data_IF_073965717177
#
_entry.id   IF_073965717177
#
_cell.length_a   1.000
_cell.length_b   1.000
_cell.length_c   1.000
_cell.angle_alpha   90.00
_cell.angle_beta   90.00
_cell.angle_gamma   90.00
#
_symmetry.space_group_name_H-M   'P 1'
#
loop_
_entity.id
_entity.type
_entity.pdbx_description
1 polymer ?
#
# COMPACT_ATOMS: atom_id res chain seq x y z
N UNK A 1 -8.15 -16.87 2.38
CA UNK A 1 -7.93 -15.72 1.64
C UNK A 1 -8.78 -14.29 3.09
N UNK A 2 -7.59 -13.54 3.11
CA UNK A 2 -8.20 -12.30 4.01
C UNK A 2 -9.36 -11.28 3.62
N UNK A 3 -9.76 -11.09 4.66
CA UNK A 3 -10.79 -9.64 4.04
C UNK A 3 -10.57 -8.52 5.05
N UNK A 4 -11.17 -7.33 4.69
CA UNK A 4 -10.94 -6.69 5.39
C UNK A 4 -12.23 -5.22 5.16
N UNK A 5 -12.72 -4.83 5.61
CA UNK A 5 -13.82 -3.80 5.56
C UNK A 5 -13.38 -2.05 5.27
N UNK A 6 -13.73 -1.53 4.54
CA UNK A 6 -12.98 -0.01 4.19
C UNK A 6 -13.93 0.84 4.44
N UNK A 7 -13.94 1.90 5.63
CA UNK A 7 -14.32 2.56 5.92
C UNK A 7 -14.69 3.75 5.74
N UNK A 8 -16.10 4.26 5.38
CA UNK A 8 -16.06 5.50 4.65
C UNK A 8 -16.03 6.43 5.89
N UNK A 9 -14.80 7.48 5.02
CA UNK A 9 -14.41 8.97 6.30
C UNK A 9 -15.00 10.19 5.55
N UNK A 10 -15.94 10.86 6.24
CA UNK A 10 -16.23 12.11 6.24
C UNK A 10 -15.38 13.46 6.17
N UNK A 11 -14.68 14.04 5.32
CA UNK A 11 -13.75 15.21 5.38
C UNK A 11 -12.94 15.05 4.16
N UNK A 12 -12.32 16.54 4.12
CA UNK A 12 -10.90 16.70 2.50
C UNK A 12 -9.80 16.33 3.08
N UNK A 13 -8.96 16.72 3.52
CA UNK A 13 -7.72 16.60 4.05
C UNK A 13 -7.41 15.92 5.32
N UNK A 14 -7.54 14.98 5.36
CA UNK A 14 -7.05 13.77 6.80
C UNK A 14 -5.40 13.82 6.70
N UNK A 15 -5.33 14.56 7.82
CA UNK A 15 -3.75 14.62 8.61
C UNK A 15 -3.02 13.00 8.46
N UNK A 16 -1.95 12.86 8.68
CA UNK A 16 -1.22 11.55 9.02
C UNK A 16 -1.28 11.23 10.44
N UNK A 17 -1.69 12.56 11.13
CA UNK A 17 -2.47 12.07 12.92
C UNK A 17 -3.49 12.37 13.49
N UNK A 18 -4.40 12.39 12.21
CA UNK A 18 -6.10 12.42 12.37
C UNK A 18 -6.27 11.53 13.28
N UNK A 19 -7.35 12.11 14.21
CA UNK A 19 -7.81 10.93 15.32
C UNK A 19 -8.70 10.19 14.59
N UNK A 20 -9.24 10.53 12.99
CA UNK A 20 -10.18 9.64 12.48
C UNK A 20 -9.17 8.32 12.47
N UNK A 21 -8.16 7.80 12.28
CA UNK A 21 -7.57 6.75 12.29
C UNK A 21 -7.28 6.03 13.72
N UNK A 22 -7.21 6.47 14.49
CA UNK A 22 -8.17 5.96 15.54
C UNK A 22 -8.97 4.85 15.18
N UNK A 23 -10.60 5.35 14.67
CA UNK A 23 -11.63 4.48 14.50
C UNK A 23 -11.77 3.59 13.45
N UNK A 24 -10.01 3.57 12.58
CA UNK A 24 -9.88 2.59 11.56
C UNK A 24 -9.37 1.24 11.99
N UNK A 25 -9.73 0.11 11.65
CA UNK A 25 -8.98 -1.12 12.21
C UNK A 25 -8.20 -1.28 11.24
N UNK A 26 -6.56 -0.90 11.87
CA UNK A 26 -5.44 -1.72 11.40
C UNK A 26 -5.47 -2.87 10.84
N UNK A 27 -4.93 -3.53 9.71
CA UNK A 27 -4.34 -4.66 9.42
C UNK A 27 -2.94 -4.93 9.48
N UNK A 28 -2.23 -6.31 9.80
CA UNK A 28 -0.69 -6.03 10.39
C UNK A 28 -0.03 -6.65 8.76
N UNK A 29 1.28 -6.40 8.44
CA UNK A 29 1.34 -7.00 7.52
C UNK A 29 2.54 -7.92 8.17
N UNK A 30 2.71 -9.04 8.47
CA UNK A 30 2.95 -9.72 9.38
C UNK A 30 3.40 -11.31 8.62
N UNK A 31 3.26 -11.45 7.66
CA UNK A 31 2.90 -12.29 7.17
C UNK A 31 4.26 -13.19 6.35
N UNK A 32 5.27 -13.70 6.69
CA UNK A 32 6.77 -13.73 6.44
C UNK A 32 6.88 -15.06 5.24
N UNK A 33 6.29 -15.10 4.23
CA UNK A 33 6.17 -15.95 3.39
C UNK A 33 7.98 -17.11 2.86
N UNK A 34 8.85 -16.01 3.47
CA UNK A 34 10.43 -16.68 3.05
C UNK A 34 11.17 -16.43 4.28
N UNK A 35 10.99 -17.46 5.01
CA UNK A 35 11.89 -17.60 6.33
C UNK A 35 13.21 -17.02 6.69
N UNK A 36 14.11 -16.94 5.25
CA UNK A 36 15.54 -16.57 5.60
C UNK A 36 15.47 -15.17 5.45
N UNK A 37 14.38 -14.39 5.44
CA UNK A 37 14.24 -13.13 5.22
C UNK A 37 13.27 -12.33 6.34
N UNK A 38 13.09 -12.92 7.03
CA UNK A 38 12.07 -12.67 8.36
C UNK A 38 12.65 -11.76 8.97
N UNK A 39 12.04 -10.80 9.55
CA UNK A 39 12.57 -8.99 10.11
C UNK A 39 11.39 -8.87 11.20
N UNK A 40 12.28 -9.03 12.41
CA UNK A 40 11.26 -8.18 13.60
C UNK A 40 10.78 -6.87 13.69
N UNK A 41 9.89 -6.90 12.92
CA UNK A 41 9.31 -5.32 12.40
C UNK A 41 7.92 -5.69 12.18
N UNK A 42 7.40 -4.49 12.82
CA UNK A 42 6.05 -4.11 13.19
C UNK A 42 5.82 -3.65 11.83
N UNK A 43 4.67 -3.83 10.68
CA UNK A 43 3.92 -3.37 10.08
C UNK A 43 2.28 -2.98 9.98
N UNK A 44 1.81 -1.79 9.89
CA UNK A 44 0.11 -1.97 9.79
C UNK A 44 -0.04 -1.37 8.63
N UNK A 45 -1.20 -1.60 8.15
CA UNK A 45 -1.89 -0.24 7.16
C UNK A 45 -3.22 -0.75 7.47
N UNK A 46 -4.04 0.90 6.98
CA UNK A 46 -5.43 1.42 7.02
C UNK A 46 -5.73 1.55 6.06
N UNK A 47 -6.53 1.35 5.25
CA UNK A 47 -7.63 1.83 4.37
C UNK A 47 -9.26 2.64 4.83
N UNK A 48 -9.27 3.66 4.08
CA UNK A 48 -10.36 4.53 3.85
C UNK A 48 -10.69 5.01 2.67
N UNK A 49 -11.78 5.13 2.44
CA UNK A 49 -12.75 5.70 1.44
C UNK A 49 -12.88 6.97 1.81
N UNK A 50 -12.76 8.12 0.71
CA UNK A 50 -13.23 9.38 0.68
C UNK A 50 -14.00 9.70 -0.08
N UNK A 51 -14.66 10.82 -0.55
CA UNK A 51 -15.61 11.36 -1.23
C UNK A 51 -14.42 11.25 -2.84
N UNK A 52 -12.81 11.41 -2.90
CA UNK A 52 -12.48 11.94 -4.36
C UNK A 52 -11.11 10.25 -4.09
N UNK A 53 -11.35 9.57 -3.08
CA UNK A 53 -10.25 8.31 -3.59
C UNK A 53 -10.41 7.38 -2.32
N UNK A 54 -9.11 6.16 -2.37
CA UNK A 54 -8.99 5.19 -1.45
C UNK A 54 -8.25 5.93 -0.67
N UNK A 55 -7.73 6.45 0.52
CA UNK A 55 -7.18 6.88 1.70
C UNK A 55 -6.10 5.71 2.20
N UNK A 56 -4.87 5.70 1.93
CA UNK A 56 -4.34 4.51 2.28
C UNK A 56 -2.74 5.18 3.74
N UNK A 57 -3.12 4.15 4.40
CA UNK A 57 -2.59 4.68 6.11
C UNK A 57 -1.37 3.57 6.32
N UNK A 58 -0.04 3.73 5.93
CA UNK A 58 0.79 3.01 6.76
C UNK A 58 1.67 2.97 8.14
N UNK A 59 1.96 2.47 9.06
CA UNK A 59 3.14 2.52 10.17
C UNK A 59 3.88 1.46 9.71
N UNK A 60 5.28 1.95 10.21
CA UNK A 60 6.20 0.63 10.41
C UNK A 60 7.03 1.14 11.49
N UNK A 61 7.93 0.08 12.15
CA UNK A 61 8.82 0.71 13.32
C UNK A 61 10.18 0.10 12.89
N UNK A 62 10.07 -0.14 11.69
CA UNK A 62 11.55 0.22 10.46
C UNK A 62 12.79 0.90 11.52
N UNK A 63 14.28 0.25 11.62
CA UNK A 63 15.22 0.83 12.04
C UNK A 63 16.21 0.05 11.37
N UNK A 64 17.68 0.58 10.77
CA UNK A 64 17.78 1.67 10.23
C UNK A 64 16.60 1.69 8.90
N UNK A 65 16.11 3.00 8.67
CA UNK A 65 15.47 2.68 7.32
C UNK A 65 16.58 3.29 6.07
N UNK A 66 16.97 2.21 4.60
CA UNK A 66 17.57 2.85 4.03
C UNK A 66 16.55 3.70 2.36
N UNK A 67 16.53 4.78 2.09
CA UNK A 67 16.32 5.92 1.09
C UNK A 67 17.36 6.42 0.39
N UNK A 68 17.70 5.84 -0.79
CA UNK A 68 18.57 6.01 -1.86
C UNK A 68 18.17 6.30 -3.41
N UNK A 69 16.65 5.90 -3.61
CA UNK A 69 16.10 6.39 -4.73
C UNK A 69 15.08 7.94 -4.65
N UNK A 70 15.93 8.29 -5.67
CA UNK A 70 15.14 9.65 -5.59
C UNK A 70 14.21 9.90 -6.97
N UNK A 71 14.15 8.76 -8.05
CA UNK A 71 13.74 9.06 -9.07
C UNK A 71 12.51 8.13 -9.27
N UNK A 72 11.36 8.79 -9.49
CA UNK A 72 9.99 7.62 -9.27
C UNK A 72 10.14 6.74 -11.00
N UNK A 73 9.64 5.41 -11.01
CA UNK A 73 9.99 4.48 -11.48
C UNK A 73 11.10 3.91 -11.62
N UNK A 74 11.70 4.34 -10.46
CA UNK A 74 13.10 3.66 -10.04
C UNK A 74 13.10 2.73 -9.13
N UNK A 75 14.13 1.23 -9.42
CA UNK A 75 13.54 0.39 -8.49
C UNK A 75 13.68 0.89 -6.92
N UNK A 76 12.53 1.13 -6.34
CA UNK A 76 12.13 1.80 -4.94
C UNK A 76 12.22 0.70 -4.05
N UNK A 77 12.11 -0.49 -4.22
CA UNK A 77 12.12 -2.28 -3.71
C UNK A 77 13.51 -2.44 -3.30
N UNK A 78 14.42 -1.55 -3.93
CA UNK A 78 16.02 -1.51 -2.97
C UNK A 78 16.05 -1.22 -1.89
N UNK A 79 15.15 -0.03 -1.32
CA UNK A 79 15.31 0.93 -0.27
C UNK A 79 14.05 0.02 0.95
N UNK A 80 13.96 0.84 1.77
CA UNK A 80 12.90 0.88 2.71
C UNK A 80 11.85 0.63 2.16
N UNK A 81 10.65 0.02 1.76
CA UNK A 81 10.08 0.14 0.78
C UNK A 81 8.38 -0.53 1.39
N UNK A 82 6.96 0.29 1.57
CA UNK A 82 5.97 0.02 1.61
C UNK A 82 5.06 0.18 0.20
N UNK A 83 4.28 -0.77 0.19
CA UNK A 83 3.74 -1.26 -1.22
C UNK A 83 2.19 -1.40 -1.05
N UNK A 84 1.86 -1.07 -2.07
CA UNK A 84 -0.42 -1.41 -1.98
C UNK A 84 -0.56 -2.28 -3.37
N UNK A 85 -0.75 -3.03 -3.71
CA UNK A 85 -0.98 -3.38 -4.78
C UNK A 85 -2.74 -4.22 -5.11
N UNK A 86 -3.18 -3.97 -6.05
CA UNK A 86 -4.67 -4.07 -5.98
C UNK A 86 -5.18 -3.86 -7.44
N UNK A 87 -6.24 -4.75 -7.31
CA UNK A 87 -7.21 -5.18 -8.86
C UNK A 87 -8.75 -4.92 -8.67
N UNK A 88 -9.69 -4.71 -9.25
CA UNK A 88 -10.87 -4.95 -9.24
C UNK A 88 -11.06 -6.46 -9.12
N UNK A 89 -12.53 -6.83 -8.92
CA UNK A 89 -12.66 -8.27 -9.48
C UNK A 89 -12.62 -8.47 -10.90
N UNK A 90 -13.14 -7.96 -11.86
CA UNK A 90 -13.22 -8.50 -13.27
C UNK A 90 -12.07 -8.92 -13.92
N UNK A 91 -11.08 -8.89 -13.15
CA UNK A 91 -9.33 -9.21 -13.71
C UNK A 91 -8.36 -9.54 -13.00
N UNK A 92 -7.17 -9.88 -13.53
CA UNK A 92 -6.01 -10.33 -13.09
C UNK A 92 -4.94 -8.93 -13.00
N UNK A 93 -5.32 -7.92 -13.78
CA UNK A 93 -4.57 -6.55 -13.77
C UNK A 93 -4.34 -6.22 -12.97
N UNK A 94 -3.19 -5.53 -12.31
CA UNK A 94 -3.60 -4.51 -11.47
C UNK A 94 -2.44 -3.35 -10.94
N UNK A 95 -2.76 -2.69 -10.19
CA UNK A 95 -1.78 -1.16 -9.88
C UNK A 95 -1.15 -2.00 -8.62
N UNK A 96 0.26 -1.80 -8.98
CA UNK A 96 1.45 -1.49 -7.72
C UNK A 96 1.73 -0.57 -7.70
N UNK A 97 1.65 0.08 -6.04
CA UNK A 97 2.35 1.37 -5.88
C UNK A 97 3.36 1.36 -4.84
N UNK A 98 4.55 1.16 -4.83
CA UNK A 98 5.65 0.97 -4.49
C UNK A 98 6.43 2.56 -3.66
N UNK A 99 6.53 2.62 -2.76
CA UNK A 99 6.94 3.70 -2.05
C UNK A 99 7.86 3.83 -0.24
N UNK A 100 8.95 4.90 -1.41
CA UNK A 100 10.51 4.60 -0.21
C UNK A 100 10.10 5.83 0.98
N UNK A 101 11.18 5.76 1.99
CA UNK A 101 10.85 6.83 2.77
C UNK A 101 11.19 8.07 2.44
N UNK A 102 11.37 8.94 1.28
CA UNK A 102 11.70 9.70 0.39
C UNK A 102 10.51 10.01 -0.31
N UNK A 103 9.74 9.33 -0.39
CA UNK A 103 8.24 9.73 -1.16
C UNK A 103 8.88 9.24 -2.68
N UNK A 104 9.68 8.81 -3.28
CA UNK A 104 9.68 8.46 -4.39
C UNK A 104 9.22 7.15 -4.58
N UNK A 105 8.31 7.28 -6.16
CA UNK A 105 7.14 6.50 -6.21
C UNK A 105 7.63 5.41 -7.26
N UNK A 106 7.47 4.26 -7.41
CA UNK A 106 7.25 3.18 -8.69
C UNK A 106 5.50 3.01 -8.46
N UNK A 107 5.32 3.14 -9.52
CA UNK A 107 3.96 2.38 -10.01
C UNK A 107 3.61 2.26 -11.55
N UNK A 108 3.17 0.52 -11.46
CA UNK A 108 2.55 -0.12 -12.36
C UNK A 108 1.36 -0.38 -12.77
N UNK A 109 1.02 -0.37 -14.17
CA UNK A 109 -0.52 -1.16 -14.36
C UNK A 109 0.28 -2.54 -15.40
N UNK A 110 -0.55 -3.74 -14.48
CA UNK A 110 0.37 -4.77 -15.46
C UNK A 110 1.87 -4.97 -15.69
N UNK A 111 2.72 -4.47 -14.59
CA UNK A 111 4.02 -4.54 -14.85
C UNK A 111 4.20 -3.34 -16.10
N UNK A 112 3.75 -2.22 -16.43
CA UNK A 112 3.62 -1.17 -17.48
C UNK A 112 4.01 -0.42 -16.45
N UNK A 113 4.99 0.96 -16.46
CA UNK A 113 4.99 1.86 -15.69
C UNK A 113 4.53 2.95 -16.38
N UNK A 114 3.21 3.49 -14.83
CA UNK A 114 2.50 4.56 -14.65
C UNK A 114 3.11 5.80 -14.21
N UNK A 115 2.32 7.38 -15.20
CA UNK A 115 2.43 8.08 -14.54
C UNK A 115 1.98 8.70 -13.63
N UNK A 116 2.43 8.53 -12.33
CA UNK A 116 2.27 9.05 -11.33
C UNK A 116 2.99 9.43 -10.38
N UNK A 117 2.72 10.75 -9.23
CA UNK A 117 3.25 11.56 -8.82
C UNK A 117 2.86 12.04 -7.36
N UNK A 118 3.75 12.26 -6.60
CA UNK A 118 3.06 12.62 -4.96
C UNK A 118 2.20 13.41 -4.95
N UNK A 119 2.30 14.72 -6.05
CA UNK A 119 1.16 15.67 -6.18
C UNK A 119 -0.38 14.31 -6.16
N UNK A 120 -0.12 14.18 -7.08
CA UNK A 120 -1.30 13.32 -7.51
C UNK A 120 -2.30 12.42 -6.27
N UNK A 121 -0.95 11.48 -5.72
CA UNK A 121 -1.69 10.95 -4.40
C UNK A 121 -1.58 11.76 -3.23
N UNK A 122 -1.80 13.05 -3.57
CA UNK A 122 -1.50 13.87 -1.69
C UNK A 122 -0.35 13.41 -0.75
N UNK A 123 0.61 12.70 -1.36
CA UNK A 123 1.46 11.80 -0.61
C UNK A 123 2.53 12.63 0.43
N UNK A 124 2.22 11.70 1.90
CA UNK A 124 2.81 12.58 2.83
C UNK A 124 3.85 11.15 3.93
N UNK A 125 5.16 11.60 3.70
CA UNK A 125 6.18 10.67 4.37
C UNK A 125 6.31 11.24 5.57
N UNK A 126 6.27 10.51 6.74
CA UNK A 126 6.85 11.08 7.75
C UNK A 126 7.58 10.26 8.72
N UNK A 127 9.12 10.90 8.70
CA UNK A 127 10.09 10.03 10.05
C UNK A 127 10.24 10.36 11.36
N UNK A 128 9.65 9.18 12.30
CA UNK A 128 9.58 10.00 13.47
C UNK A 128 10.71 9.15 14.55
N UNK A 129 11.64 9.35 15.22
CA UNK A 129 12.73 8.82 16.08
C UNK A 129 11.94 6.92 15.95
N UNK A 130 10.68 6.95 16.78
CA UNK A 130 9.80 5.65 16.42
C UNK A 130 9.48 5.13 15.36
N UNK A 131 9.19 5.37 14.30
CA UNK A 131 8.27 5.08 13.23
C UNK A 131 8.52 6.02 11.84
N UNK A 132 7.95 4.90 10.56
CA UNK A 132 8.08 5.72 9.21
C UNK A 132 6.64 5.57 9.16
N UNK A 133 5.80 6.99 8.95
CA UNK A 133 4.63 6.59 8.58
C UNK A 133 4.55 7.41 7.04
N UNK A 134 3.28 6.61 6.04
CA UNK A 134 3.66 6.78 4.93
C UNK A 134 1.99 6.93 4.87
N UNK A 135 1.53 8.20 4.60
CA UNK A 135 -0.20 8.42 3.75
C UNK A 135 -0.09 8.81 2.51
N UNK A 136 -0.98 8.23 1.75
CA UNK A 136 -1.40 8.96 0.31
C UNK A 136 -2.90 8.63 -0.24
N UNK A 137 -3.17 9.48 -0.54
CA UNK A 137 -5.05 8.96 -1.61
C UNK A 137 -4.88 8.28 -2.81
N UNK A 138 -5.21 6.99 -3.41
CA UNK A 138 -5.36 6.84 -4.88
C UNK A 138 -6.59 7.41 -5.56
N UNK A 139 -6.47 8.42 -6.41
CA UNK A 139 -7.75 9.22 -6.48
C UNK A 139 -9.05 8.18 -7.77
N UNK A 140 -9.92 8.33 -7.44
CA UNK A 140 -10.81 7.45 -8.24
C UNK A 140 -10.91 7.63 -9.55
N UNK A 141 -10.41 8.94 -9.92
CA UNK A 141 -9.86 9.04 -11.39
C UNK A 141 -8.58 8.05 -12.15
N UNK A 142 -7.63 7.84 -11.16
CA UNK A 142 -6.79 6.77 -11.81
C UNK A 142 -7.31 5.27 -11.58
N UNK A 143 -7.99 4.71 -10.75
CA UNK A 143 -8.85 3.31 -10.71
C UNK A 143 -9.95 3.90 -11.94
N UNK A 144 -10.57 4.62 -11.96
CA UNK A 144 -11.06 4.85 -13.15
C UNK A 144 -10.70 4.48 -14.44
N UNK A 145 -9.56 5.19 -14.75
CA UNK A 145 -8.61 5.01 -15.86
C UNK A 145 -7.93 3.90 -16.47
N UNK A 146 -7.86 3.16 -15.38
CA UNK A 146 -7.18 1.63 -15.82
C UNK A 146 -7.69 0.35 -15.30
N UNK A 147 -9.47 0.64 -15.30
CA UNK A 147 -10.02 -0.23 -14.40
C UNK A 147 -11.42 -0.32 -15.32
N UNK A 148 -11.78 1.42 -15.69
CA UNK A 148 -12.89 1.92 -16.03
C UNK A 148 -14.31 2.25 -14.99
N UNK A 149 -14.12 1.82 -14.06
CA UNK A 149 -14.89 1.75 -12.59
C UNK A 149 -14.18 1.66 -11.30
N UNK A 150 -14.37 2.32 -10.07
CA UNK A 150 -14.11 2.34 -8.93
C UNK A 150 -14.32 0.66 -8.34
N UNK A 151 -15.09 0.19 -8.78
CA UNK A 151 -15.79 -1.25 -8.23
C UNK A 151 -16.87 -1.32 -6.82
N UNK A 152 -17.06 -2.20 -6.35
CA UNK A 152 -17.67 -2.13 -5.37
C UNK A 152 -16.98 -3.12 -4.28
N UNK A 153 -15.95 -4.00 -4.81
CA UNK A 153 -15.01 -4.87 -4.34
C UNK A 153 -13.60 -4.32 -4.97
N UNK A 154 -12.40 -4.84 -4.03
CA UNK A 154 -11.56 -4.77 -4.60
C UNK A 154 -10.74 -6.10 -3.90
N UNK A 155 -9.80 -6.22 -5.03
CA UNK A 155 -8.45 -7.38 -4.21
C UNK A 155 -7.33 -7.35 -3.83
N UNK A 156 -6.76 -7.19 -2.93
CA UNK A 156 -5.44 -5.98 -2.82
C UNK A 156 -4.54 -6.90 -1.71
N UNK A 157 -3.00 -6.55 -2.15
CA UNK A 157 -2.16 -6.93 -1.01
C UNK A 157 -1.61 -6.13 -0.63
N UNK A 158 -1.18 -6.12 0.93
CA UNK A 158 0.08 -4.62 1.67
C UNK A 158 1.07 -5.39 1.75
N UNK A 159 2.09 -4.78 1.35
CA UNK A 159 3.76 -5.33 1.47
C UNK A 159 4.53 -4.34 2.26
N UNK A 160 5.38 -5.10 2.70
CA UNK A 160 7.11 -4.40 3.47
C UNK A 160 8.27 -5.23 2.67
N UNK A 161 8.70 -4.59 1.80
CA UNK A 161 10.37 -4.96 1.41
C UNK A 161 11.24 -3.97 1.88
N UNK A 162 12.38 -4.61 1.32
CA UNK A 162 13.76 -3.66 1.80
C UNK A 162 14.68 -4.80 1.04
N UNK A 163 14.68 -4.86 0.19
CA UNK A 163 15.97 -5.77 -1.11
C UNK A 163 17.23 -5.39 -0.37
N UNK A 164 17.72 -4.64 -0.68
CA UNK A 164 19.26 -3.71 -0.28
C UNK A 164 19.46 -3.31 0.97
N UNK A 165 18.49 -3.32 2.37
CA UNK A 165 18.50 -2.95 3.46
C UNK A 165 19.37 -3.90 4.41
N UNK A 166 20.29 -3.40 5.54
CA UNK A 166 21.85 -3.89 6.30
C UNK A 166 20.81 -5.49 6.25
N UNK A 167 19.28 -5.99 6.47
CA UNK A 167 18.46 -7.00 6.48
C UNK A 167 17.67 -7.36 5.53
N UNK A 168 17.68 -7.73 4.60
CA UNK A 168 16.81 -7.57 3.33
C UNK A 168 15.19 -8.40 4.02
N UNK A 169 14.48 -8.16 3.85
CA UNK A 169 13.25 -8.69 4.27
C UNK A 169 12.17 -8.38 3.16
N UNK A 170 11.19 -9.46 3.88
CA UNK A 170 9.61 -9.19 2.81
C UNK A 170 8.28 -9.98 4.04
N UNK A 171 7.49 -9.04 3.64
CA UNK A 171 6.31 -9.22 4.40
C UNK A 171 5.01 -8.60 3.90
N UNK A 172 3.83 -9.47 4.26
CA UNK A 172 2.48 -9.17 3.22
C UNK A 172 1.86 -9.38 4.08
N UNK A 173 0.56 -8.90 3.88
CA UNK A 173 -0.99 -8.99 4.62
C UNK A 173 -1.07 -10.28 4.13
N UNK A 174 -2.31 -10.20 3.24
CA UNK A 174 -2.40 -11.80 2.60
C UNK A 174 -0.88 -12.88 2.39
N UNK A 175 -0.93 -13.80 3.08
CA UNK A 175 0.10 -14.71 2.34
C UNK A 175 0.07 -14.89 0.99
N UNK A 176 1.38 -14.74 0.62
CA UNK A 176 1.37 -15.16 -0.83
C UNK A 176 3.15 -16.43 -1.04
N UNK A 177 2.81 -16.92 -1.98
CA UNK A 177 3.73 -18.37 -2.32
C UNK A 177 4.93 -18.00 -3.15
N UNK A 178 5.46 -19.62 -3.50
CA UNK A 178 6.87 -19.28 -4.32
C UNK A 178 8.19 -19.99 -3.62
N UNK A 179 9.36 -20.31 -3.89
CA UNK A 179 10.67 -20.28 -3.65
C UNK A 179 11.50 -18.97 -3.25
N UNK A 180 11.29 -18.03 -4.19
CA UNK A 180 11.98 -16.59 -4.11
C UNK A 180 10.72 -15.91 -3.91
N UNK A 181 11.33 -14.93 -3.52
CA UNK A 181 10.39 -13.60 -3.18
C UNK A 181 9.51 -12.63 -4.41
N UNK A 182 8.36 -12.51 -4.14
CA UNK A 182 7.89 -12.25 -5.05
C UNK A 182 6.94 -11.58 -5.03
N UNK A 183 5.98 -10.11 -5.08
CA UNK A 183 4.95 -10.07 -4.69
C UNK A 183 3.66 -10.34 -5.90
N UNK A 184 4.44 -9.66 -6.97
CA UNK A 184 3.50 -9.76 -8.06
C UNK A 184 2.57 -11.26 -8.61
N UNK A 185 1.52 -11.26 -7.37
CA UNK A 185 0.62 -12.31 -6.97
C UNK A 185 -0.81 -12.20 -7.23
N UNK A 186 -1.28 -11.59 -8.40
CA UNK A 186 -2.43 -10.90 -7.95
C UNK A 186 -3.56 -12.16 -7.56
N UNK A 187 -3.51 -13.12 -7.95
CA UNK A 187 -4.38 -14.48 -7.52
C UNK A 187 -4.20 -14.58 -5.60
N UNK A 188 -3.41 -14.20 -5.18
CA UNK A 188 -3.05 -14.49 -4.04
C UNK A 188 -3.55 -12.85 -2.97
N UNK A 189 -4.19 -12.05 -3.67
CA UNK A 189 -4.74 -10.81 -2.97
C UNK A 189 -5.42 -11.14 -1.83
N UNK A 190 -5.87 -9.90 -1.19
CA UNK A 190 -7.02 -10.43 -0.50
C UNK A 190 -8.15 -9.64 -0.41
N UNK A 191 -9.41 -9.59 0.10
CA UNK A 191 -10.37 -8.80 -0.07
C UNK A 191 -10.37 -7.70 0.30
N UNK A 192 -10.95 -6.59 -0.54
CA UNK A 192 -11.24 -5.36 0.64
C UNK A 192 -12.67 -5.02 0.16
N UNK A 193 -13.48 -5.07 1.25
CA UNK A 193 -15.35 -4.89 0.94
C UNK A 193 -15.62 -3.00 1.55
N UNK A 194 -15.91 -2.57 0.13
CA UNK A 194 -16.08 -1.38 0.50
C UNK A 194 -17.76 -1.28 0.73
N UNK A 195 -17.89 -0.51 2.04
CA UNK A 195 -19.06 -0.21 2.34
C UNK A 195 -19.64 0.64 1.79
N UNK A 196 -20.83 0.23 0.88
CA UNK A 196 -21.70 1.30 -0.20
C UNK A 196 -22.36 1.98 0.73
N UNK A 197 -21.99 3.04 1.11
CA UNK A 197 -22.89 4.51 1.67
C UNK A 197 -24.19 4.47 1.04
N UNK A 198 -25.08 3.88 1.57
CA UNK A 198 -26.59 4.50 1.15
C UNK A 198 -26.55 6.28 1.06
N UNK A 199 -26.75 6.00 -0.47
CA UNK A 199 -26.79 7.96 -0.88
C UNK A 199 -28.15 8.12 -0.11
N UNK A 200 -28.03 9.01 1.19
CA UNK A 200 -29.26 10.45 1.18
C UNK A 200 -29.06 11.01 0.79
#
# INVERSE_FOLDING_TARGET
>A
MKEYTVQRVRGGDVGIEDAIWKGIPALSVNCFPWPAFEKKITTTAKLASTASGRLVHFETDEWPLLAQKTENNSQVCEDSCLEFFFRTEDTLKYINLEINPLGTIHADFDREPIPVDAKQLRLVSCITPEKWILQYEVPFSLIEKYFGSVGSCLHANFYKCGDKTVHPHYACWNPVGGEKPNFHQPESFGKLILLSGKRR
#
